data_IF_912018893747
#
_entry.id   IF_912018893747
#
_cell.length_a   1.000
_cell.length_b   1.000
_cell.length_c   1.000
_cell.angle_alpha   90.00
_cell.angle_beta   90.00
_cell.angle_gamma   90.00
#
_symmetry.space_group_name_H-M   'P 1'
#
loop_
_entity.id
_entity.type
_entity.pdbx_description
1 polymer ?
#
# COMPACT_ATOMS: atom_id res chain seq x y z
N UNK A 1 31.95 -3.62 -32.44
CA UNK A 1 31.42 -2.51 -31.56
C UNK A 1 30.32 -2.00 -31.29
N UNK A 2 29.56 -2.01 -32.18
CA UNK A 2 28.20 -0.94 -32.56
C UNK A 2 27.26 -2.28 -31.53
N UNK A 3 27.16 -3.20 -31.57
CA UNK A 3 26.53 -4.01 -30.74
C UNK A 3 26.43 -4.11 -29.42
N UNK A 4 27.38 -3.85 -28.59
CA UNK A 4 27.61 -3.41 -27.05
C UNK A 4 26.90 -2.66 -26.90
N UNK A 5 26.67 -0.69 -27.14
CA UNK A 5 26.66 0.10 -27.37
C UNK A 5 24.87 0.56 -27.13
N UNK A 6 24.18 -0.58 -27.89
CA UNK A 6 22.79 -0.91 -27.95
C UNK A 6 22.56 -1.94 -27.11
N UNK A 7 23.05 -2.45 -26.37
CA UNK A 7 22.64 -3.52 -25.18
C UNK A 7 22.74 -2.38 -23.95
N UNK A 8 23.91 -1.15 -23.86
CA UNK A 8 23.98 -0.75 -22.84
C UNK A 8 23.28 0.34 -22.62
N UNK A 9 22.36 1.03 -24.14
CA UNK A 9 20.96 1.72 -23.80
C UNK A 9 20.05 0.86 -23.77
N UNK A 10 19.92 0.00 -23.98
CA UNK A 10 18.92 -0.89 -23.92
C UNK A 10 18.64 -1.41 -22.42
N UNK A 11 19.52 -1.31 -21.89
CA UNK A 11 19.47 -1.70 -20.30
C UNK A 11 18.80 -0.74 -19.49
N UNK A 12 19.87 0.40 -20.06
CA UNK A 12 19.46 1.75 -19.12
C UNK A 12 17.86 2.10 -19.37
N UNK A 13 17.19 2.23 -20.74
CA UNK A 13 16.04 2.36 -21.18
C UNK A 13 15.18 1.63 -20.42
N UNK A 14 15.44 0.00 -20.48
CA UNK A 14 14.66 -0.51 -19.52
C UNK A 14 14.37 -0.16 -17.69
N UNK A 15 15.73 0.34 -17.62
CA UNK A 15 16.11 0.30 -16.34
C UNK A 15 15.10 1.32 -16.06
N UNK A 16 14.77 2.69 -16.39
CA UNK A 16 14.17 3.73 -16.45
C UNK A 16 12.66 3.50 -16.56
N UNK A 17 12.34 2.53 -17.32
CA UNK A 17 11.11 2.58 -17.75
C UNK A 17 10.42 1.64 -16.30
N UNK A 18 11.34 0.66 -15.63
CA UNK A 18 10.55 -0.45 -14.86
C UNK A 18 10.69 1.12 -13.01
N UNK A 19 11.68 1.69 -13.21
CA UNK A 19 11.54 2.35 -11.91
C UNK A 19 10.35 3.55 -11.58
N UNK A 20 9.77 3.98 -13.02
CA UNK A 20 8.46 5.07 -12.86
C UNK A 20 7.22 3.97 -12.91
N UNK A 21 7.13 2.83 -13.01
CA UNK A 21 5.89 2.30 -12.79
C UNK A 21 5.83 2.14 -12.23
N UNK A 22 6.91 1.26 -11.39
CA UNK A 22 6.74 -0.02 -10.53
C UNK A 22 6.61 1.35 -8.87
N UNK A 23 7.42 2.22 -9.11
CA UNK A 23 7.31 3.27 -7.64
C UNK A 23 5.58 4.35 -7.96
N UNK A 24 4.81 4.36 -8.96
CA UNK A 24 3.69 4.87 -9.17
C UNK A 24 2.76 3.57 -8.65
N UNK A 25 2.67 2.76 -8.85
CA UNK A 25 2.16 0.99 -8.95
C UNK A 25 2.08 0.91 -7.30
N UNK A 26 3.40 1.09 -6.27
CA UNK A 26 3.18 0.52 -5.00
C UNK A 26 2.88 1.57 -4.22
N UNK A 27 2.97 2.81 -4.80
CA UNK A 27 2.46 4.28 -3.81
C UNK A 27 0.59 4.04 -3.89
N UNK A 28 0.46 3.08 -5.23
CA UNK A 28 -1.25 3.70 -5.32
C UNK A 28 -1.54 2.54 -4.46
N UNK A 29 -0.95 1.34 -4.58
CA UNK A 29 -1.49 0.28 -4.28
C UNK A 29 -1.55 0.46 -2.98
N UNK A 30 -0.75 0.69 -1.69
CA UNK A 30 -0.41 1.16 -0.47
C UNK A 30 -1.41 2.17 -0.34
N UNK A 31 -1.34 3.08 -0.62
CA UNK A 31 -2.82 4.54 -0.75
C UNK A 31 -4.24 3.89 -0.55
N UNK A 32 -4.34 2.98 -1.78
CA UNK A 32 -5.45 2.32 -1.54
C UNK A 32 -6.09 1.25 -0.78
N UNK A 33 -5.28 0.28 0.00
CA UNK A 33 -5.48 -0.48 1.30
C UNK A 33 -5.85 0.48 2.78
N UNK A 34 -4.61 1.83 2.44
CA UNK A 34 -5.35 2.69 4.03
C UNK A 34 -6.36 3.36 3.15
N UNK A 35 -6.60 4.11 2.01
CA UNK A 35 -7.58 4.70 2.17
C UNK A 35 -8.86 3.49 2.43
N UNK A 36 -9.17 2.59 1.51
CA UNK A 36 -10.37 1.76 2.18
C UNK A 36 -10.55 1.25 3.55
N UNK A 37 -9.20 1.14 4.83
CA UNK A 37 -9.76 0.59 5.77
C UNK A 37 -10.33 2.21 6.84
N UNK A 38 -9.65 3.19 6.05
CA UNK A 38 -10.12 4.20 6.68
C UNK A 38 -11.34 4.89 6.77
N UNK A 39 -12.34 4.40 4.98
CA UNK A 39 -13.03 4.73 5.01
C UNK A 39 -14.28 3.60 5.46
N UNK A 40 -13.79 2.15 5.51
CA UNK A 40 -14.59 1.72 6.72
C UNK A 40 -15.01 1.64 7.70
N UNK A 41 -13.92 2.54 8.31
CA UNK A 41 -14.14 3.28 9.87
C UNK A 41 -15.10 4.94 10.04
N UNK A 42 -15.43 5.68 9.23
CA UNK A 42 -15.51 6.84 9.14
C UNK A 42 -17.38 6.87 9.47
N UNK A 43 -18.12 6.01 8.74
CA UNK A 43 -19.79 5.75 9.20
C UNK A 43 -19.87 4.04 9.78
N UNK A 44 -19.47 3.18 10.68
CA UNK A 44 -19.84 2.01 11.02
C UNK A 44 -20.79 2.04 11.66
N UNK A 45 -21.37 1.05 10.94
CA UNK A 45 -22.89 0.39 11.21
C UNK A 45 -23.13 -0.64 12.17
N UNK A 46 -22.19 -1.01 12.77
CA UNK A 46 -21.70 -1.69 14.08
C UNK A 46 -20.56 -1.23 14.54
N UNK A 47 -21.47 -1.19 16.05
CA UNK A 47 -20.33 -1.01 17.12
C UNK A 47 -19.98 -2.48 17.66
N UNK A 48 -18.17 -2.30 18.32
CA UNK A 48 -17.77 -3.42 19.02
C UNK A 48 -18.48 -4.04 20.26
N UNK A 49 -19.33 -5.02 19.99
CA UNK A 49 -19.97 -5.32 21.23
C UNK A 49 -18.65 -6.77 22.22
N UNK A 50 -18.02 -6.16 23.23
CA UNK A 50 -17.34 -6.92 23.87
C UNK A 50 -18.00 -7.93 24.83
N UNK A 51 -17.95 -9.40 25.04
CA UNK A 51 -18.71 -9.93 26.01
C UNK A 51 -17.30 -10.65 27.16
N UNK A 52 -16.03 -10.45 27.01
CA UNK A 52 -15.17 -10.39 28.28
C UNK A 52 -14.29 -9.34 28.45
N UNK A 53 -15.23 -8.22 28.89
CA UNK A 53 -14.50 -7.70 29.83
C UNK A 53 -14.26 -7.65 30.97
N UNK A 54 -13.49 -7.67 31.17
CA UNK A 54 -12.72 -8.24 32.90
C UNK A 54 -12.84 -7.09 33.65
N UNK A 55 -14.01 -7.64 34.70
CA UNK A 55 -15.01 -6.48 35.41
C UNK A 55 -13.65 -5.21 36.29
N UNK A 56 -12.80 -5.40 36.32
CA UNK A 56 -11.60 -4.67 37.18
C UNK A 56 -11.50 -3.66 36.24
N UNK A 57 -11.79 -3.17 35.07
CA UNK A 57 -12.25 -1.93 33.94
C UNK A 57 -13.26 -1.49 33.69
N UNK A 58 -14.50 -2.16 33.97
CA UNK A 58 -15.32 -1.55 33.98
C UNK A 58 -16.12 -0.18 34.94
N UNK A 59 -15.10 0.16 36.35
CA UNK A 59 -15.54 1.44 36.83
C UNK A 59 -16.15 1.40 37.86
N UNK A 60 -16.13 1.94 38.80
CA UNK A 60 -16.80 2.29 40.25
C UNK A 60 -17.42 3.12 39.62
#
# INVERSE_FOLDING_TARGET
MAQGYSVFVGLIVIAAMLWRSSLILAIVSCYLMWAITFLAQLHPLIQPKRSDLREEFLGH
#
